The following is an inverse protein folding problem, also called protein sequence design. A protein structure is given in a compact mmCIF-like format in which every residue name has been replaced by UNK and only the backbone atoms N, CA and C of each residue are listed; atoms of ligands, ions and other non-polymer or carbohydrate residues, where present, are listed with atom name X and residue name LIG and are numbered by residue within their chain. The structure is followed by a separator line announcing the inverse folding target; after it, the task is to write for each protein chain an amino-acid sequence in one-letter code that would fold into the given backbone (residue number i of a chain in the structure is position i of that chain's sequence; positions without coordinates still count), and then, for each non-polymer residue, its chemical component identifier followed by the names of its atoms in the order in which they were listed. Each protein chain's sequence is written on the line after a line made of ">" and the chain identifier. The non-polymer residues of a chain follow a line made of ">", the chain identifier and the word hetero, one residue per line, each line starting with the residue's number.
data_IF_099288233827
#
_entry.id   IF_099288233827
#
_cell.length_a   1.000
_cell.length_b   1.000
_cell.length_c   1.000
_cell.angle_alpha   90.00
_cell.angle_beta   90.00
_cell.angle_gamma   90.00
#
_symmetry.space_group_name_H-M   'P 1'
#
loop_
_entity.id
_entity.type
_entity.pdbx_description
1 polymer ?
#
# COMPACT_ATOMS: atom_id res chain seq x y z
N UNK A 1 -6.86 -32.95 -7.32
CA UNK A 1 -7.79 -31.97 -6.57
C UNK A 1 -7.58 -30.81 -6.97
N UNK A 2 -8.38 -30.02 -7.78
CA UNK A 2 -8.63 -28.78 -8.70
C UNK A 2 -7.45 -27.70 -7.82
N UNK A 3 -6.50 -27.09 -8.13
CA UNK A 3 -5.89 -26.27 -7.66
C UNK A 3 -6.84 -24.77 -8.13
N UNK A 4 -7.58 -24.21 -7.95
CA UNK A 4 -8.71 -23.03 -8.66
C UNK A 4 -7.71 -22.10 -8.31
N UNK A 5 -6.75 -21.60 -9.30
CA UNK A 5 -6.28 -20.47 -9.22
C UNK A 5 -7.04 -18.64 -8.51
N UNK A 6 -6.18 -18.09 -7.93
CA UNK A 6 -7.29 -16.45 -7.56
C UNK A 6 -7.88 -16.06 -8.55
N UNK A 7 -7.45 -16.11 -9.50
CA UNK A 7 -7.57 -15.38 -10.67
C UNK A 7 -9.48 -15.90 -11.57
N UNK A 8 -9.10 -17.63 -11.32
CA UNK A 8 -10.59 -18.22 -11.51
C UNK A 8 -11.62 -18.10 -10.42
N UNK A 9 -11.11 -17.86 -9.04
CA UNK A 9 -11.98 -17.38 -7.66
C UNK A 9 -12.56 -15.92 -8.43
N UNK A 10 -12.08 -15.04 -8.93
CA UNK A 10 -12.01 -13.68 -9.36
C UNK A 10 -13.02 -13.79 -10.42
N UNK A 11 -13.24 -14.37 -11.35
CA UNK A 11 -14.19 -14.42 -12.59
C UNK A 11 -15.32 -15.43 -11.76
N UNK A 12 -15.54 -15.96 -10.89
CA UNK A 12 -16.41 -16.79 -10.66
C UNK A 12 -17.32 -16.12 -9.58
N UNK A 13 -16.71 -15.17 -9.24
CA UNK A 13 -17.37 -14.32 -8.17
C UNK A 13 -18.09 -13.30 -8.21
N UNK A 14 -19.06 -12.82 -8.42
CA UNK A 14 -19.82 -11.77 -8.51
C UNK A 14 -19.67 -10.00 -7.58
N UNK A 15 -19.33 -9.05 -7.28
CA UNK A 15 -19.33 -8.36 -6.89
C UNK A 15 -20.99 -7.93 -6.02
N UNK A 16 -21.53 -8.36 -6.93
CA UNK A 16 -23.36 -7.99 -6.58
C UNK A 16 -23.72 -9.29 -5.53
N UNK A 17 -22.77 -10.80 -5.47
CA UNK A 17 -23.67 -11.56 -4.87
C UNK A 17 -22.80 -11.47 -3.33
N UNK A 18 -21.82 -10.75 -3.58
CA UNK A 18 -20.38 -10.41 -2.24
C UNK A 18 -21.32 -9.35 -1.53
N UNK A 19 -22.02 -8.08 -2.57
CA UNK A 19 -22.50 -7.26 -1.92
C UNK A 19 -23.85 -7.65 -0.82
N UNK A 20 -24.76 -8.60 -1.80
CA UNK A 20 -26.28 -9.09 -0.81
C UNK A 20 -25.71 -10.12 0.08
N UNK A 21 -24.37 -11.04 0.43
CA UNK A 21 -24.17 -11.66 1.23
C UNK A 21 -23.30 -10.70 2.74
N UNK A 22 -22.57 -9.85 1.93
CA UNK A 22 -22.94 -8.87 3.76
C UNK A 22 -23.63 -7.73 3.82
N UNK A 23 -25.02 -8.08 3.29
CA UNK A 23 -26.19 -7.30 3.73
C UNK A 23 -26.22 -5.79 2.95
N UNK A 24 -25.72 -5.69 1.72
CA UNK A 24 -26.39 -4.83 1.18
C UNK A 24 -27.44 -4.93 0.20
N UNK A 25 -28.33 -4.23 0.21
CA UNK A 25 -29.54 -4.15 -0.62
C UNK A 25 -29.42 -3.50 -1.94
N UNK A 26 -30.03 -4.21 -3.36
CA UNK A 26 -30.17 -3.56 -4.45
C UNK A 26 -31.33 -2.35 -4.70
N UNK A 27 -31.03 -1.45 -4.89
CA UNK A 27 -31.79 0.13 -4.61
C UNK A 27 -32.30 -0.20 -6.69
N UNK A 28 -33.85 -0.85 -6.04
CA UNK A 28 -34.91 -1.18 -7.54
C UNK A 28 -35.05 0.25 -8.24
N UNK A 29 -34.97 1.24 -7.49
CA UNK A 29 -35.15 2.46 -7.67
C UNK A 29 -33.97 3.50 -8.88
N UNK A 30 -32.53 2.46 -8.63
CA UNK A 30 -31.73 3.30 -9.31
C UNK A 30 -32.27 3.06 -11.06
N UNK A 31 -31.50 3.90 -12.06
CA UNK A 31 -31.88 3.74 -13.70
C UNK A 31 -31.57 2.05 -13.93
N UNK A 32 -31.75 1.24 -15.12
CA UNK A 32 -31.46 0.35 -15.56
C UNK A 32 -29.89 -0.35 -16.15
N UNK A 33 -29.24 0.77 -16.09
CA UNK A 33 -27.59 1.07 -16.49
C UNK A 33 -26.84 0.21 -15.68
N UNK A 34 -27.00 0.34 -14.41
CA UNK A 34 -26.14 0.11 -13.64
C UNK A 34 -26.70 -0.75 -12.52
N UNK A 35 -26.16 -1.72 -11.90
CA UNK A 35 -26.78 -1.70 -10.39
C UNK A 35 -26.24 -1.15 -9.19
N UNK A 36 -27.19 -0.79 -8.29
CA UNK A 36 -26.86 0.15 -7.31
C UNK A 36 -27.18 -0.78 -6.48
N UNK A 37 -26.38 -0.45 -4.97
CA UNK A 37 -26.75 -1.90 -3.74
C UNK A 37 -26.54 -0.35 -2.67
N UNK A 38 -27.72 -0.68 -2.18
CA UNK A 38 -27.17 0.60 -0.51
C UNK A 38 -26.99 -0.57 0.78
N UNK A 39 -26.21 -0.50 1.81
CA UNK A 39 -25.51 -0.74 3.05
C UNK A 39 -26.50 0.00 4.00
N UNK A 40 -27.04 -0.22 4.74
CA UNK A 40 -27.63 0.00 5.66
C UNK A 40 -27.39 -0.47 7.52
N UNK A 41 -27.23 0.88 8.41
CA UNK A 41 -27.02 0.47 9.61
C UNK A 41 -28.70 1.19 10.45
N UNK A 42 -29.87 0.40 10.60
CA UNK A 42 -30.86 0.91 10.89
C UNK A 42 -31.50 1.72 9.76
N UNK A 43 -31.63 2.19 9.92
CA UNK A 43 -32.66 3.42 9.04
C UNK A 43 -31.52 4.25 8.21
N UNK A 44 -29.99 4.11 8.94
CA UNK A 44 -29.27 4.63 8.24
C UNK A 44 -28.71 4.07 7.34
N UNK A 45 -28.47 5.06 5.77
CA UNK A 45 -27.78 4.65 5.03
C UNK A 45 -25.97 4.66 4.79
N UNK A 46 -25.42 4.10 4.71
CA UNK A 46 -24.05 3.86 5.48
C UNK A 46 -22.91 4.01 4.49
N UNK A 47 -23.57 3.07 3.04
CA UNK A 47 -23.07 2.74 2.02
C UNK A 47 -23.50 2.66 0.85
N UNK A 48 -22.95 3.28 -0.38
CA UNK A 48 -23.87 3.45 -1.97
C UNK A 48 -22.51 3.08 -2.36
N UNK A 49 -22.76 1.64 -3.52
CA UNK A 49 -22.34 1.54 -4.28
C UNK A 49 -22.78 1.08 -5.30
N UNK A 50 -21.81 1.57 -6.85
CA UNK A 50 -22.19 1.51 -8.09
C UNK A 50 -21.61 0.15 -8.79
N UNK A 51 -21.98 -0.73 -9.51
CA UNK A 51 -21.70 -2.03 -9.85
C UNK A 51 -21.86 -2.12 -11.49
N UNK A 52 -20.29 -1.87 -11.97
CA UNK A 52 -20.38 -2.10 -13.83
C UNK A 52 -20.21 -3.23 -13.81
N UNK A 53 -21.04 -4.19 -15.13
CA UNK A 53 -20.67 -5.51 -15.20
C UNK A 53 -20.88 -5.49 -16.42
N UNK A 54 -19.27 -6.02 -16.94
CA UNK A 54 -18.90 -6.74 -18.53
C UNK A 54 -19.37 -7.74 -18.69
N UNK A 55 -19.24 -8.65 -20.05
CA UNK A 55 -19.24 -9.81 -20.19
C UNK A 55 -18.70 -11.33 -19.59
N UNK A 56 -17.32 -10.24 -18.77
CA UNK A 56 -16.15 -11.23 -18.38
C UNK A 56 -15.79 -10.83 -16.67
N UNK A 57 -16.29 -9.52 -16.68
CA UNK A 57 -16.00 -8.91 -15.08
C UNK A 57 -17.18 -8.11 -14.33
N UNK A 58 -17.10 -7.85 -13.16
CA UNK A 58 -17.48 -6.85 -12.47
C UNK A 58 -16.34 -6.00 -11.95
N UNK A 59 -16.66 -4.48 -12.34
CA UNK A 59 -16.18 -3.55 -10.45
C UNK A 59 -17.07 -2.65 -10.03
N UNK A 60 -16.41 -2.04 -9.20
CA UNK A 60 -17.55 -1.08 -8.39
C UNK A 60 -16.84 0.17 -8.09
N UNK A 61 -17.61 1.36 -7.81
CA UNK A 61 -17.54 2.29 -7.26
C UNK A 61 -18.16 2.75 -6.04
N UNK A 62 -17.71 3.53 -4.97
CA UNK A 62 -18.54 3.75 -3.73
C UNK A 62 -18.84 5.27 -4.10
N UNK A 63 -19.93 5.66 -4.03
CA UNK A 63 -20.13 7.10 -3.99
C UNK A 63 -19.93 7.74 -2.54
N UNK A 64 -19.55 6.40 -1.37
CA UNK A 64 -19.55 7.57 0.05
C UNK A 64 -17.81 7.72 0.66
N UNK A 65 -16.81 7.36 -0.60
CA UNK A 65 -15.82 6.53 -0.24
C UNK A 65 -14.83 7.48 -1.22
N UNK A 66 -14.13 8.21 -0.82
CA UNK A 66 -13.49 8.81 -2.15
C UNK A 66 -12.49 7.66 -2.47
N UNK A 67 -12.32 7.26 -3.91
CA UNK A 67 -10.88 5.95 -3.73
C UNK A 67 -11.76 4.47 -3.72
N UNK A 68 -12.67 4.56 -3.10
CA UNK A 68 -13.01 3.05 -2.77
C UNK A 68 -13.94 2.43 -3.83
N UNK A 69 -13.33 1.85 -5.28
CA UNK A 69 -13.36 1.29 -6.48
C UNK A 69 -12.57 0.06 -6.66
N UNK A 70 -13.10 -0.80 -8.08
CA UNK A 70 -12.02 -1.97 -8.40
C UNK A 70 -13.08 -2.89 -8.47
N UNK A 71 -12.37 -4.34 -8.27
CA UNK A 71 -12.98 -5.23 -8.98
C UNK A 71 -13.39 -6.05 -7.07
N UNK A 72 -14.03 -7.24 -7.32
CA UNK A 72 -14.00 -8.07 -6.65
C UNK A 72 -12.99 -8.07 -5.32
N UNK A 73 -11.82 -8.19 -5.40
CA UNK A 73 -10.58 -8.40 -4.13
C UNK A 73 -11.08 -6.53 -3.67
N UNK A 74 -10.77 -5.95 -4.24
CA UNK A 74 -10.70 -4.54 -3.76
C UNK A 74 -12.20 -4.53 -3.24
N UNK A 75 -13.46 -4.56 -3.23
CA UNK A 75 -14.63 -4.75 -2.77
C UNK A 75 -14.86 -5.38 -1.66
N UNK A 76 -13.90 -6.74 -1.23
CA UNK A 76 -13.89 -7.69 -0.30
C UNK A 76 -12.87 -7.21 0.80
N UNK A 77 -11.73 -6.25 0.16
CA UNK A 77 -10.35 -5.87 1.53
C UNK A 77 -10.42 -4.49 2.12
N UNK A 78 -11.87 -3.91 1.41
CA UNK A 78 -12.21 -2.55 1.80
C UNK A 78 -13.49 -3.28 2.56
N UNK A 79 -13.78 -3.80 2.91
CA UNK A 79 -14.91 -4.47 3.67
C UNK A 79 -14.99 -5.50 4.45
N UNK A 80 -13.65 -5.45 4.56
CA UNK A 80 -13.36 -7.07 5.79
C UNK A 80 -14.30 -7.19 6.92
N UNK A 81 -14.42 -5.89 7.42
CA UNK A 81 -15.21 -5.51 9.18
C UNK A 81 -16.47 -6.20 8.48
N UNK A 82 -17.05 -6.21 7.55
CA UNK A 82 -18.50 -6.59 6.98
C UNK A 82 -18.84 -8.60 7.20
N UNK A 83 -17.38 -8.94 7.26
CA UNK A 83 -17.48 -10.78 7.18
C UNK A 83 -17.21 -11.23 8.81
N UNK A 84 -18.47 -11.13 8.95
CA UNK A 84 -18.77 -12.24 10.41
C UNK A 84 -17.70 -13.55 10.26
N UNK A 85 -17.01 -13.96 11.48
CA UNK A 85 -16.21 -14.96 11.60
C UNK A 85 -14.61 -15.00 10.74
N UNK A 86 -14.14 -14.18 10.27
CA UNK A 86 -13.15 -13.98 9.90
C UNK A 86 -12.36 -13.18 11.12
N UNK A 87 -10.92 -13.85 10.71
CA UNK A 87 -10.13 -13.24 11.74
C UNK A 87 -8.42 -12.81 10.95
N UNK A 88 -8.57 -12.47 10.10
CA UNK A 88 -6.89 -12.11 8.54
C UNK A 88 -7.54 -10.87 8.36
N UNK A 89 -6.51 -10.46 8.06
CA UNK A 89 -5.75 -9.00 7.14
C UNK A 89 -5.19 -8.94 5.76
N UNK A 90 -5.92 -8.64 5.13
CA UNK A 90 -4.89 -8.23 3.53
C UNK A 90 -5.50 -9.58 2.40
N UNK A 91 -4.83 -9.58 1.75
CA UNK A 91 -4.93 -10.64 0.44
C UNK A 91 -5.20 -11.72 0.95
N UNK A 92 -4.63 -12.43 1.98
CA UNK A 92 -5.10 -13.90 2.74
C UNK A 92 -6.78 -14.27 3.39
N UNK A 93 -7.21 -12.90 3.36
CA UNK A 93 -8.20 -13.30 4.31
C UNK A 93 -9.50 -13.11 2.94
N UNK A 94 -9.03 -12.08 2.15
CA UNK A 94 -9.77 -12.18 0.87
C UNK A 94 -9.80 -13.42 0.30
N UNK A 95 -8.34 -14.50 0.43
CA UNK A 95 -8.70 -15.19 -0.52
C UNK A 95 -9.15 -16.50 0.07
N UNK A 96 -9.40 -16.14 1.31
CA UNK A 96 -10.22 -17.28 2.54
C UNK A 96 -11.13 -17.29 2.16
N UNK A 97 -12.16 -15.63 1.71
CA UNK A 97 -13.58 -15.68 1.85
C UNK A 97 -13.52 -15.77 0.29
N UNK A 98 -13.44 -15.79 -0.78
CA UNK A 98 -13.68 -15.83 -1.80
C UNK A 98 -13.58 -17.26 -2.03
N UNK A 99 -12.91 -18.22 -1.31
CA UNK A 99 -13.11 -19.97 -0.99
C UNK A 99 -14.10 -20.19 -0.75
N UNK A 100 -14.43 -19.34 0.19
CA UNK A 100 -15.47 -20.28 1.24
C UNK A 100 -16.77 -19.80 0.15
N UNK A 101 -17.26 -18.46 -0.91
CA UNK A 101 -17.92 -17.88 -1.03
C UNK A 101 -18.02 -18.72 -2.34
N UNK A 102 -16.76 -19.29 -3.15
CA UNK A 102 -16.80 -20.14 -4.30
C UNK A 102 -17.42 -21.92 -3.82
N UNK A 103 -17.64 -21.68 -2.83
CA UNK A 103 -18.20 -23.04 -2.18
C UNK A 103 -16.22 -24.54 -1.99
N UNK A 104 -15.84 -23.84 -1.84
CA UNK A 104 -14.55 -24.85 -2.12
C UNK A 104 -14.19 -24.85 -0.36
N UNK A 105 -13.85 -26.23 0.16
CA UNK A 105 -13.58 -26.66 0.92
C UNK A 105 -12.03 -25.63 1.45
N UNK A 106 -11.37 -25.35 2.35
CA UNK A 106 -10.34 -24.89 2.19
C UNK A 106 -9.55 -26.19 3.46
N UNK A 107 -9.36 -26.59 2.88
CA UNK A 107 -7.91 -27.98 3.20
C UNK A 107 -7.06 -27.13 3.85
N UNK A 108 -6.85 -26.73 4.96
CA UNK A 108 -5.91 -25.94 5.76
C UNK A 108 -4.15 -26.69 5.79
N UNK A 109 -4.40 -27.16 4.63
CA UNK A 109 -2.60 -27.18 4.13
C UNK A 109 -2.11 -25.80 4.54
N UNK A 110 -1.20 -26.00 5.61
CA UNK A 110 -0.12 -24.96 5.78
C UNK A 110 0.78 -24.45 4.90
N UNK A 111 0.56 -25.50 3.49
CA UNK A 111 1.84 -25.23 2.39
C UNK A 111 1.12 -24.75 1.23
N UNK A 112 1.81 -23.62 0.70
CA UNK A 112 1.30 -23.07 -0.79
C UNK A 112 -0.07 -23.78 -1.18
N UNK A 113 -0.56 -22.24 -0.88
CA UNK A 113 -1.60 -22.12 -1.76
C UNK A 113 -0.93 -21.58 -2.96
N UNK A 114 -0.12 -22.45 -3.79
CA UNK A 114 0.69 -22.32 -5.50
C UNK A 114 -0.37 -21.99 -6.43
N UNK A 115 -0.35 -20.30 -6.43
CA UNK A 115 -1.14 -19.39 -7.29
C UNK A 115 -0.10 -20.41 -8.52
N UNK A 116 -0.53 -21.23 -9.18
CA UNK A 116 -0.13 -21.71 -10.78
C UNK A 116 -0.86 -20.99 -11.72
N UNK A 117 -0.34 -19.71 -11.91
CA UNK A 117 -0.30 -18.57 -13.57
C UNK A 117 -0.09 -17.70 -12.77
N UNK A 118 0.94 -17.07 -11.46
CA UNK A 118 1.28 -16.38 -11.51
C UNK A 118 2.21 -15.66 -12.75
N UNK A 119 1.67 -14.47 -13.52
CA UNK A 119 3.11 -13.74 -14.24
C UNK A 119 3.99 -13.74 -13.64
N UNK A 120 5.22 -14.39 -13.44
CA UNK A 120 6.30 -14.45 -12.58
C UNK A 120 7.00 -13.12 -13.51
N UNK A 121 7.37 -12.14 -12.75
CA UNK A 121 8.02 -10.78 -12.88
C UNK A 121 9.82 -11.56 -13.74
N UNK A 122 9.23 -11.35 -14.97
CA UNK A 122 10.73 -11.04 -15.37
C UNK A 122 11.25 -10.44 -16.08
N UNK A 123 12.51 -10.28 -15.50
CA UNK A 123 13.59 -8.91 -15.78
C UNK A 123 13.78 -8.98 -17.06
N UNK A 124 13.81 -9.67 -18.80
CA UNK A 124 14.11 -9.86 -19.47
C UNK A 124 12.61 -9.44 -20.28
N UNK A 125 12.00 -9.12 -19.59
CA UNK A 125 10.40 -8.53 -20.31
C UNK A 125 10.70 -7.23 -20.70
N UNK A 126 11.38 -6.40 -20.20
CA UNK A 126 11.90 -4.82 -19.72
C UNK A 126 13.12 -4.64 -20.21
N UNK A 127 13.00 -3.62 -20.82
CA UNK A 127 13.92 -2.68 -20.97
C UNK A 127 14.80 -1.38 -20.08
N UNK A 128 15.46 -1.73 -19.09
CA UNK A 128 15.54 -0.67 -18.05
C UNK A 128 17.08 0.37 -18.82
N UNK A 129 16.52 1.33 -18.40
CA UNK A 129 17.77 2.30 -18.80
C UNK A 129 17.86 3.72 -17.66
N UNK A 130 18.99 4.26 -18.02
CA UNK A 130 18.79 5.58 -17.52
C UNK A 130 18.62 7.11 -18.36
N UNK A 131 17.27 7.02 -18.70
CA UNK A 131 16.73 8.58 -19.67
C UNK A 131 16.62 9.99 -18.56
N UNK A 132 17.11 10.17 -18.92
CA UNK A 132 17.84 11.11 -17.94
C UNK A 132 16.72 12.27 -18.11
N UNK A 133 16.66 12.75 -19.43
CA UNK A 133 15.17 13.57 -19.69
C UNK A 133 13.71 13.07 -19.18
N UNK A 134 13.31 12.28 -19.30
CA UNK A 134 12.14 11.17 -18.93
C UNK A 134 11.93 11.75 -17.10
N UNK A 135 13.47 11.33 -16.79
CA UNK A 135 13.53 11.44 -15.22
C UNK A 135 13.09 12.37 -14.63
N UNK A 136 13.94 13.61 -15.08
CA UNK A 136 14.18 15.02 -14.80
C UNK A 136 12.89 16.35 -14.85
N UNK A 137 12.12 15.30 -16.37
CA UNK A 137 10.92 15.76 -16.42
C UNK A 137 9.67 15.35 -15.84
N UNK A 138 9.80 14.03 -15.26
CA UNK A 138 8.77 13.97 -14.38
C UNK A 138 8.87 14.08 -12.83
N UNK A 139 10.19 14.04 -12.04
CA UNK A 139 10.95 13.80 -11.12
C UNK A 139 10.85 15.72 -10.63
N UNK A 140 11.29 16.62 -11.76
CA UNK A 140 11.72 18.14 -11.63
C UNK A 140 10.69 19.13 -11.68
N UNK A 141 9.76 18.59 -12.78
CA UNK A 141 8.88 19.57 -13.67
C UNK A 141 7.33 18.90 -12.96
N UNK A 142 7.15 17.37 -12.95
CA UNK A 142 6.28 17.35 -12.31
C UNK A 142 5.85 17.14 -10.73
N UNK A 143 6.72 16.88 -10.26
CA UNK A 143 7.05 16.29 -8.72
C UNK A 143 7.91 17.71 -7.66
N UNK A 144 8.15 18.92 -8.82
CA UNK A 144 9.18 19.35 -7.75
C UNK A 144 10.23 19.22 -7.13
N UNK A 145 11.02 18.30 -7.91
CA UNK A 145 12.06 18.12 -6.99
C UNK A 145 13.46 18.44 -7.75
N UNK A 146 14.70 18.78 -6.54
CA UNK A 146 15.96 19.58 -6.86
C UNK A 146 16.37 18.76 -7.85
N UNK A 147 17.58 19.11 -8.94
CA UNK A 147 18.51 18.10 -9.56
C UNK A 147 19.58 17.79 -9.00
N UNK A 148 19.86 18.52 -7.82
CA UNK A 148 20.86 17.85 -6.60
C UNK A 148 19.98 16.61 -5.69
N UNK A 149 18.89 16.44 -5.56
CA UNK A 149 17.98 15.75 -4.77
C UNK A 149 18.08 14.18 -6.24
N UNK A 150 17.79 14.65 -7.35
CA UNK A 150 17.68 13.61 -8.66
C UNK A 150 18.83 13.10 -8.62
N UNK A 151 19.58 14.01 -8.85
CA UNK A 151 20.97 13.32 -9.04
C UNK A 151 21.47 12.19 -7.88
N UNK A 152 21.35 12.66 -6.75
CA UNK A 152 22.04 11.74 -5.29
C UNK A 152 21.06 10.79 -5.44
N UNK A 153 20.16 10.15 -5.70
CA UNK A 153 19.25 8.97 -5.57
C UNK A 153 19.64 8.34 -7.47
N UNK A 154 20.05 8.76 -8.59
CA UNK A 154 20.12 8.52 -9.04
C UNK A 154 22.05 7.39 -9.21
N UNK A 155 22.59 8.43 -8.68
CA UNK A 155 24.05 8.05 -8.22
C UNK A 155 24.08 6.46 -7.62
N UNK A 156 22.79 6.21 -6.51
CA UNK A 156 23.02 5.42 -6.04
C UNK A 156 21.92 3.97 -6.09
N UNK A 157 21.72 4.19 -7.98
CA UNK A 157 20.65 3.46 -8.76
C UNK A 157 19.46 2.87 -8.15
N UNK A 158 18.83 4.23 -7.39
CA UNK A 158 17.45 3.48 -6.52
C UNK A 158 16.39 4.55 -7.61
N UNK A 159 16.39 5.26 -8.83
CA UNK A 159 15.80 5.77 -9.43
C UNK A 159 16.51 5.23 -11.37
N UNK A 160 15.72 4.86 -11.89
CA UNK A 160 15.55 4.47 -13.17
C UNK A 160 14.38 4.63 -14.46
N UNK A 161 14.76 4.49 -15.39
CA UNK A 161 13.55 4.23 -16.22
C UNK A 161 13.38 3.05 -17.11
N UNK A 162 11.73 2.35 -16.87
CA UNK A 162 11.42 1.22 -17.77
C UNK A 162 10.50 0.94 -18.76
N UNK A 163 10.75 0.73 -19.59
CA UNK A 163 9.83 0.21 -20.54
C UNK A 163 9.34 -1.26 -20.88
N UNK A 164 8.38 -1.95 -20.91
CA UNK A 164 8.30 -3.45 -21.56
C UNK A 164 8.33 -3.25 -23.00
N UNK A 165 8.93 -4.30 -23.39
CA UNK A 165 9.42 -4.93 -24.76
C UNK A 165 8.16 -4.50 -25.43
N UNK A 166 7.01 -5.80 -25.35
CA UNK A 166 6.16 -5.31 -25.88
C UNK A 166 5.67 -4.58 -26.58
N UNK A 167 5.38 -2.90 -25.76
CA UNK A 167 4.95 -1.82 -25.71
C UNK A 167 5.88 -0.24 -25.99
N UNK A 168 7.03 -0.52 -25.55
CA UNK A 168 7.81 0.18 -25.32
C UNK A 168 7.55 1.88 -24.53
N UNK A 169 6.51 1.77 -23.82
CA UNK A 169 5.80 3.11 -23.19
C UNK A 169 7.34 3.07 -21.85
N UNK A 170 7.89 4.20 -22.00
CA UNK A 170 8.99 4.32 -20.77
C UNK A 170 8.25 5.16 -19.40
N UNK A 171 8.32 4.38 -18.57
CA UNK A 171 8.10 5.30 -17.10
C UNK A 171 9.45 5.46 -16.31
N UNK A 172 9.30 6.58 -15.55
CA UNK A 172 10.04 6.08 -14.28
C UNK A 172 9.93 5.20 -13.57
N UNK A 173 10.99 4.61 -12.85
CA UNK A 173 11.27 3.84 -12.08
C UNK A 173 11.70 3.13 -11.12
N UNK A 174 11.12 2.56 -9.68
CA UNK A 174 11.79 2.57 -8.83
C UNK A 174 11.90 1.08 -8.21
N UNK A 175 13.01 0.63 -8.24
CA UNK A 175 13.47 -1.15 -8.16
C UNK A 175 12.91 -1.28 -6.57
N UNK A 176 12.05 -2.05 -6.72
CA UNK A 176 11.86 -2.78 -5.51
C UNK A 176 12.80 -3.87 -4.98
N UNK A 177 13.26 -4.52 -3.78
CA UNK A 177 14.27 -5.55 -3.51
C UNK A 177 13.92 -6.12 -2.35
N UNK A 178 14.56 -7.16 -2.45
CA UNK A 178 14.04 -8.18 -1.07
C UNK A 178 14.94 -7.86 0.02
N UNK A 179 15.04 -7.40 0.57
CA UNK A 179 15.37 -7.02 1.61
C UNK A 179 16.63 -7.69 2.72
N UNK A 180 16.69 -9.39 2.29
CA UNK A 180 17.52 -10.43 2.58
C UNK A 180 18.50 -10.45 1.61
N UNK A 181 17.85 -9.90 0.60
CA UNK A 181 19.30 -9.65 -0.78
C UNK A 181 19.09 -8.25 -1.44
N UNK A 182 19.11 -7.34 -0.60
CA UNK A 182 19.20 -5.94 -1.45
C UNK A 182 19.54 -5.54 -2.81
N UNK A 183 20.85 -6.88 -3.23
CA UNK A 183 21.31 -6.57 -4.17
C UNK A 183 20.06 -7.06 -5.76
N UNK A 184 19.44 -8.04 -5.42
CA UNK A 184 18.05 -8.48 -5.74
C UNK A 184 16.79 -7.43 -6.16
N UNK A 185 17.14 -7.02 -7.57
CA UNK A 185 15.39 -6.27 -7.73
C UNK A 185 14.55 -7.58 -8.37
N UNK A 186 13.09 -7.32 -7.79
CA UNK A 186 12.45 -8.48 -7.80
C UNK A 186 10.86 -7.82 -8.77
N UNK A 187 11.03 -6.67 -8.76
CA UNK A 187 9.96 -5.79 -9.08
C UNK A 187 10.22 -4.42 -9.40
N UNK A 188 9.51 -3.44 -10.26
CA UNK A 188 9.67 -2.19 -10.66
C UNK A 188 8.16 -1.24 -9.65
N UNK A 189 8.58 0.00 -9.21
CA UNK A 189 7.19 0.98 -9.28
C UNK A 189 7.29 1.58 -10.49
N UNK A 190 5.85 1.46 -11.28
CA UNK A 190 6.37 2.71 -12.34
C UNK A 190 5.70 3.79 -12.25
N UNK A 191 5.80 4.79 -12.73
CA UNK A 191 5.41 6.36 -12.36
C UNK A 191 5.30 6.61 -14.17
N UNK A 192 4.80 7.25 -14.74
CA UNK A 192 4.26 8.52 -15.64
C UNK A 192 3.42 9.33 -15.61
N UNK A 193 3.02 10.35 -16.68
CA UNK A 193 2.31 11.42 -16.51
C UNK A 193 1.90 12.09 -17.57
N UNK A 194 0.84 11.59 -17.86
CA UNK A 194 0.19 12.49 -19.31
C UNK A 194 -0.14 13.73 -19.78
N UNK A 195 0.83 14.77 -19.91
CA UNK A 195 0.51 16.09 -19.72
C UNK A 195 -0.83 16.57 -21.01
N UNK A 196 -1.08 15.54 -22.00
CA UNK A 196 -2.26 16.13 -22.84
C UNK A 196 -3.29 15.92 -22.03
N UNK A 197 -3.35 14.67 -20.94
CA UNK A 197 -4.68 14.41 -20.41
C UNK A 197 -4.59 14.84 -19.17
N UNK A 198 -3.37 15.27 -18.42
CA UNK A 198 -3.16 15.40 -17.23
C UNK A 198 -3.47 13.80 -16.16
N UNK A 199 -3.07 13.20 -16.76
CA UNK A 199 -3.02 12.08 -15.82
C UNK A 199 -1.74 11.41 -15.03
N UNK A 200 -1.60 10.62 -14.10
CA UNK A 200 -0.47 10.53 -13.17
C UNK A 200 -0.69 8.99 -13.84
N UNK A 201 -0.03 8.41 -14.04
CA UNK A 201 0.28 6.96 -13.74
C UNK A 201 1.03 6.27 -12.33
N UNK A 202 0.00 5.37 -12.05
CA UNK A 202 1.11 4.47 -11.07
C UNK A 202 1.05 3.34 -11.47
N UNK A 203 1.52 2.22 -11.03
CA UNK A 203 1.45 0.79 -10.96
C UNK A 203 3.07 0.37 -10.28
N UNK A 204 3.12 -0.84 -10.59
CA UNK A 204 3.67 -1.85 -10.74
C UNK A 204 4.43 -3.34 -12.03
N UNK A 205 5.28 -3.18 -12.16
CA UNK A 205 5.78 -4.36 -13.42
C UNK A 205 4.91 -5.75 -13.15
N UNK A 206 4.40 -6.82 -14.29
CA UNK A 206 3.35 -7.44 -13.52
C UNK A 206 4.41 -8.60 -13.77
N UNK A 207 3.52 -9.71 -12.52
CA UNK A 207 4.20 -10.76 -12.14
C UNK A 207 5.48 -10.18 -10.76
N UNK A 208 5.28 -9.11 -10.34
CA UNK A 208 7.09 -8.97 -9.62
C UNK A 208 5.93 -8.73 -7.82
N UNK A 209 7.15 -9.67 -7.02
CA UNK A 209 6.26 -9.58 -5.73
C UNK A 209 6.55 -8.00 -5.19
N UNK A 210 5.37 -7.44 -4.66
CA UNK A 210 5.39 -6.33 -3.76
C UNK A 210 5.11 -7.01 -2.39
N UNK A 211 5.03 -8.13 -1.44
CA UNK A 211 4.38 -8.12 -0.53
C UNK A 211 5.69 -7.98 0.73
N UNK A 212 6.88 -8.66 0.27
CA UNK A 212 7.98 -8.50 1.06
C UNK A 212 8.97 -7.70 0.22
N UNK A 213 8.86 -7.30 -1.00
CA UNK A 213 9.78 -6.34 -1.05
C UNK A 213 9.71 -4.75 -1.09
N UNK A 214 10.40 -3.66 -0.70
CA UNK A 214 10.53 -2.62 -0.64
C UNK A 214 11.13 -1.56 -1.73
N UNK A 215 11.29 -0.86 -1.84
CA UNK A 215 12.32 0.34 -2.85
C UNK A 215 12.99 0.75 -1.36
N UNK A 216 14.01 0.44 -1.46
CA UNK A 216 14.96 0.99 -0.49
C UNK A 216 16.24 2.08 -1.61
N UNK A 217 16.53 3.04 -1.00
CA UNK A 217 17.75 4.16 -1.11
C UNK A 217 18.48 4.65 0.22
N UNK A 218 20.12 3.68 0.25
CA UNK A 218 20.78 4.00 0.99
C UNK A 218 22.24 5.16 1.09
N UNK A 219 22.20 6.08 1.77
CA UNK A 219 23.36 6.95 1.60
C UNK A 219 24.33 6.20 2.56
N UNK A 220 24.11 5.68 2.93
CA UNK A 220 25.43 5.12 4.15
C UNK A 220 26.41 3.96 2.91
N UNK A 221 27.82 3.86 3.52
CA UNK A 221 28.57 2.75 2.11
C UNK A 221 28.20 1.72 2.16
N UNK A 222 28.18 0.96 3.32
CA UNK A 222 27.60 -0.15 3.47
C UNK A 222 26.04 -0.24 4.52
N UNK A 223 25.56 -1.38 3.94
CA UNK A 223 23.91 -1.61 4.89
C UNK A 223 23.96 -1.73 6.60
N UNK A 224 25.25 -1.84 7.45
CA UNK A 224 25.32 -1.97 8.54
C UNK A 224 25.83 -0.42 9.35
N UNK A 225 26.32 0.49 8.16
CA UNK A 225 26.52 1.61 8.57
C UNK A 225 25.77 2.90 8.78
N UNK A 226 24.00 2.74 8.47
CA UNK A 226 23.44 3.05 8.81
C UNK A 226 22.87 3.55 9.56
N UNK A 227 22.64 4.69 10.12
CA UNK A 227 22.24 5.27 11.59
C UNK A 227 20.77 5.55 11.40
N UNK A 228 20.11 5.96 10.51
CA UNK A 228 18.98 6.51 10.47
C UNK A 228 18.02 5.74 9.50
N UNK A 229 16.90 5.79 9.38
CA UNK A 229 16.23 4.58 8.50
C UNK A 229 14.51 5.33 8.69
N UNK A 230 14.16 5.97 7.35
CA UNK A 230 13.15 6.49 7.38
C UNK A 230 11.84 5.55 6.18
N UNK A 231 10.71 5.56 7.29
CA UNK A 231 9.53 4.34 5.87
C UNK A 231 8.61 4.96 5.90
N UNK A 232 8.40 5.22 4.64
CA UNK A 232 6.81 5.54 4.43
C UNK A 232 6.28 4.91 2.86
N UNK A 233 5.38 5.38 2.50
CA UNK A 233 4.56 4.77 1.53
C UNK A 233 5.02 4.98 0.18
N UNK A 234 5.25 5.65 -0.44
CA UNK A 234 5.77 5.48 -1.62
C UNK A 234 7.35 6.02 -1.86
N UNK A 235 8.29 6.09 -2.82
CA UNK A 235 9.50 6.19 -2.97
C UNK A 235 9.42 7.94 -3.59
N UNK A 236 8.23 8.02 -3.81
CA UNK A 236 8.13 9.86 -4.35
C UNK A 236 7.95 10.53 -2.88
N UNK A 237 7.57 9.80 -1.73
CA UNK A 237 7.52 10.91 -0.67
C UNK A 237 8.53 10.83 0.03
N UNK A 238 9.39 9.48 -0.18
CA UNK A 238 10.88 9.30 0.46
C UNK A 238 11.80 10.19 0.35
N UNK A 239 11.64 10.55 -1.50
CA UNK A 239 12.51 11.61 -2.08
C UNK A 239 12.04 12.50 -1.75
N UNK A 240 11.31 13.27 -1.54
CA UNK A 240 10.56 14.66 -0.88
C UNK A 240 11.03 14.57 0.24
N UNK A 241 10.80 14.06 1.18
CA UNK A 241 11.31 14.08 2.55
C UNK A 241 12.94 13.92 2.49
N UNK A 242 13.76 13.18 1.89
CA UNK A 242 15.42 14.07 1.97
C UNK A 242 15.97 14.89 1.62
N UNK A 243 14.84 15.85 0.24
CA UNK A 243 15.15 16.82 -0.05
C UNK A 243 14.88 18.08 1.65
N UNK A 244 13.46 17.81 1.57
CA UNK A 244 12.91 18.73 2.96
C UNK A 244 14.44 18.99 4.34
N UNK A 245 14.86 17.39 4.49
CA UNK A 245 15.48 16.96 6.03
C UNK A 245 16.75 18.08 5.70
N UNK A 246 17.30 18.50 6.83
CA UNK A 246 18.70 19.04 7.29
C UNK A 246 20.07 18.13 6.60
N UNK A 247 20.85 18.48 6.37
CA UNK A 247 21.86 17.38 5.58
C UNK A 247 22.72 16.57 6.55
N UNK A 248 22.44 17.22 8.04
CA UNK A 248 23.04 16.38 8.96
C UNK A 248 21.98 15.18 8.77
N UNK A 249 20.51 15.44 8.85
CA UNK A 249 19.65 13.92 8.89
C UNK A 249 19.44 13.28 7.78
N UNK A 250 20.61 13.10 7.29
CA UNK A 250 20.39 12.36 5.79
C UNK A 250 22.53 11.59 5.09
N UNK A 251 23.15 12.15 6.08
CA UNK A 251 24.02 11.48 6.43
C UNK A 251 24.03 10.27 6.65
N UNK A 252 24.72 8.67 6.04
CA UNK A 252 23.98 7.24 6.67
C UNK A 252 23.09 7.28 7.00
N UNK A 253 21.94 7.76 6.16
CA UNK A 253 20.34 7.84 6.28
C UNK A 253 20.39 6.41 5.07
N UNK A 254 19.34 6.11 5.17
CA UNK A 254 18.40 5.00 4.61
C UNK A 254 16.80 5.22 4.38
N UNK A 255 16.12 5.42 2.79
CA UNK A 255 14.69 5.52 2.96
C UNK A 255 14.25 4.46 2.28
N UNK A 256 13.04 3.66 2.93
CA UNK A 256 12.24 2.51 2.63
C UNK A 256 10.88 3.36 2.36
N UNK A 257 10.41 2.66 1.07
CA UNK A 257 8.77 2.55 0.48
C UNK A 257 8.30 0.95 0.80
N UNK A 258 7.30 1.17 1.53
CA UNK A 258 6.62 -0.16 1.10
C UNK A 258 5.74 -0.14 0.12
N UNK A 259 5.70 0.62 -0.36
CA UNK A 259 4.53 0.30 -2.01
C UNK A 259 3.01 0.99 -1.58
N UNK A 260 2.84 1.26 -0.86
CA UNK A 260 1.72 1.63 -0.63
C UNK A 260 0.86 1.05 0.76
N UNK A 261 0.84 -0.18 1.13
CA UNK A 261 0.32 -0.89 2.07
C UNK A 261 1.53 -1.07 3.23
N UNK A 262 1.15 -1.30 4.38
CA UNK A 262 2.15 -1.68 5.46
C UNK A 262 1.76 -3.27 5.22
N UNK A 263 3.49 -3.62 5.20
CA UNK A 263 3.30 -5.49 5.35
C UNK A 263 3.66 -5.76 5.91
N UNK A 264 3.47 -6.63 6.84
CA UNK A 264 4.28 -7.24 7.97
C UNK A 264 5.48 -7.85 7.97
N UNK A 265 5.54 -8.54 6.94
CA UNK A 265 6.42 -9.45 5.91
C UNK A 265 7.67 -8.20 6.02
N UNK A 266 7.26 -7.07 5.45
CA UNK A 266 8.65 -5.96 5.42
C UNK A 266 9.05 -5.25 6.55
N UNK A 267 8.51 -4.86 7.43
CA UNK A 267 8.87 -4.87 8.72
C UNK A 267 9.33 -5.58 9.38
N UNK A 268 9.44 -6.57 9.32
CA UNK A 268 10.03 -7.68 10.22
C UNK A 268 11.56 -7.69 9.21
N UNK A 269 11.38 -7.95 8.16
CA UNK A 269 12.91 -7.93 7.43
C UNK A 269 13.34 -6.59 7.63
N UNK A 270 13.05 -5.57 7.49
CA UNK A 270 13.57 -4.17 8.03
C UNK A 270 14.12 -4.13 9.58
N UNK A 271 13.42 -4.88 10.44
CA UNK A 271 14.17 -4.65 11.55
C UNK A 271 15.28 -5.66 11.33
N UNK A 272 15.27 -6.83 10.75
CA UNK A 272 16.76 -7.78 10.71
C UNK A 272 17.75 -7.13 10.51
N UNK A 273 17.82 -6.11 9.15
CA UNK A 273 18.41 -5.86 8.57
C UNK A 273 18.77 -4.76 8.92
N UNK A 274 18.06 -3.89 10.03
CA UNK A 274 18.47 -2.60 10.78
C UNK A 274 18.07 -2.74 12.11
N UNK A 275 18.74 -3.48 12.72
CA UNK A 275 18.85 -3.66 14.22
C UNK A 275 18.73 -2.41 15.31
N UNK A 276 19.85 -1.68 14.75
CA UNK A 276 20.34 -0.73 15.62
C UNK A 276 20.32 0.43 15.16
N UNK A 277 19.66 1.04 14.23
CA UNK A 277 19.39 1.95 13.50
C UNK A 277 18.08 3.01 14.12
N UNK A 278 18.20 4.32 14.75
CA UNK A 278 16.83 5.10 14.66
C UNK A 278 16.10 5.09 13.65
N UNK A 279 14.75 4.32 13.75
CA UNK A 279 13.56 4.77 12.87
C UNK A 279 12.86 5.88 13.04
N UNK A 280 12.20 6.32 11.68
CA UNK A 280 11.33 7.54 11.96
C UNK A 280 10.26 6.98 10.76
N UNK A 281 9.39 7.02 11.50
CA UNK A 281 8.22 6.25 10.67
C UNK A 281 7.10 7.72 9.54
N UNK A 282 7.28 7.91 8.74
CA UNK A 282 7.06 8.92 7.62
C UNK A 282 5.82 8.70 6.23
N UNK A 283 4.99 7.92 7.36
CA UNK A 283 3.36 7.68 6.59
C UNK A 283 2.81 9.11 5.97
N UNK A 284 1.99 8.81 5.68
CA UNK A 284 1.21 9.76 5.11
C UNK A 284 0.00 10.61 6.17
N UNK A 285 0.13 11.78 6.31
CA UNK A 285 -0.73 12.64 6.98
C UNK A 285 -2.11 12.73 6.78
N UNK A 286 -2.85 11.60 6.89
CA UNK A 286 -3.97 11.20 6.94
C UNK A 286 -4.56 10.00 7.84
N UNK A 287 -5.71 9.66 8.36
CA UNK A 287 -5.67 8.44 8.59
C UNK A 287 -5.38 7.13 8.72
N UNK A 288 -5.06 6.44 7.11
CA UNK A 288 -4.28 5.76 6.96
C UNK A 288 -3.23 5.66 7.35
N UNK A 289 -2.40 6.97 7.25
CA UNK A 289 -1.10 7.02 7.61
C UNK A 289 -1.14 7.49 9.02
N UNK A 290 -1.83 7.04 9.90
CA UNK A 290 -1.66 7.22 11.22
C UNK A 290 -2.46 6.00 11.38
N UNK A 291 -2.75 5.01 11.25
CA UNK A 291 -3.16 3.70 11.40
C UNK A 291 -1.92 2.75 11.45
N UNK A 292 -1.23 2.86 9.91
CA UNK A 292 0.26 2.52 9.89
C UNK A 292 1.62 3.10 10.76
N UNK A 293 1.40 4.36 11.02
CA UNK A 293 2.22 4.47 12.41
C UNK A 293 2.34 3.79 13.74
N UNK A 294 0.74 3.27 14.07
CA UNK A 294 0.20 2.50 14.99
C UNK A 294 1.00 1.40 14.95
N UNK A 295 0.22 0.89 13.49
CA UNK A 295 0.92 -0.67 13.89
C UNK A 295 2.07 -0.84 13.42
N UNK A 296 3.04 0.08 12.81
CA UNK A 296 4.33 -0.20 12.62
C UNK A 296 4.77 -0.12 13.95
N UNK A 297 4.72 1.01 14.80
CA UNK A 297 5.28 1.18 16.03
C UNK A 297 5.17 -0.02 16.85
N UNK A 298 3.79 -0.60 16.67
CA UNK A 298 3.46 -1.51 18.08
C UNK A 298 4.59 -3.08 17.50
N UNK A 299 4.48 -2.97 16.37
CA UNK A 299 5.18 -4.37 15.86
C UNK A 299 6.59 -4.10 16.32
N UNK A 300 7.53 -2.70 16.34
CA UNK A 300 8.89 -2.61 16.48
C UNK A 300 8.57 -2.58 17.72
N UNK A 301 8.04 -1.93 18.59
CA UNK A 301 8.41 -1.71 20.19
C UNK A 301 7.91 -3.30 21.07
N UNK A 302 6.74 -3.78 20.15
CA UNK A 302 6.28 -5.23 21.20
C UNK A 302 6.21 -6.79 20.48
N UNK A 303 6.65 -6.88 19.33
CA UNK A 303 7.38 -7.53 18.37
C UNK A 303 5.57 -8.36 18.32
N UNK A 304 4.81 -7.63 18.18
CA UNK A 304 2.78 -8.36 17.43
C UNK A 304 2.64 -7.41 16.57
N UNK A 305 1.31 -8.05 16.59
CA UNK A 305 0.94 -7.41 15.29
C UNK A 305 -0.63 -7.09 15.88
N UNK A 306 -0.58 -5.60 16.22
CA UNK A 306 -2.23 -5.12 16.51
C UNK A 306 -3.29 -5.50 15.76
N UNK A 307 -4.16 -5.08 15.84
CA UNK A 307 -5.24 -5.44 14.26
C UNK A 307 -6.02 -4.33 14.76
N UNK A 308 -6.03 -3.63 13.88
CA UNK A 308 -6.97 -2.23 13.77
C UNK A 308 -7.51 -2.12 11.96
N UNK A 309 -8.67 -1.70 12.73
CA UNK A 309 -9.81 -1.42 11.24
C UNK A 309 -11.11 -0.18 11.10
N UNK A 310 -11.03 0.32 10.44
CA UNK A 310 -12.18 0.87 10.56
C UNK A 310 -13.60 0.64 10.78
N UNK A 311 -14.57 0.87 11.64
CA UNK A 311 -16.05 0.09 11.54
C UNK A 311 -16.77 1.21 10.47
N UNK A 312 -18.06 0.70 10.33
CA UNK A 312 -19.53 1.71 9.84
C UNK A 312 -19.85 3.07 10.16
N UNK A 313 -19.26 2.94 11.50
CA UNK A 313 -20.14 4.28 12.54
C UNK A 313 -18.69 5.41 12.38
N UNK A 314 -17.81 5.12 11.58
CA UNK A 314 -16.83 6.53 11.46
C UNK A 314 -15.61 6.07 12.56
N UNK A 315 -15.60 5.32 13.30
CA UNK A 315 -14.46 4.56 14.29
C UNK A 315 -13.46 3.68 13.89
N UNK A 316 -12.30 4.30 14.47
CA UNK A 316 -11.25 3.15 14.43
C UNK A 316 -11.48 2.10 15.56
N UNK A 317 -11.35 0.81 15.45
CA UNK A 317 -10.95 -0.24 16.65
C UNK A 317 -9.74 -0.49 16.43
N UNK A 318 -8.97 -0.45 17.88
CA UNK A 318 -7.95 -1.08 17.66
C UNK A 318 -8.15 -2.07 19.08
N UNK A 319 -7.23 -3.45 18.81
CA UNK A 319 -7.24 -4.54 19.39
C UNK A 319 -5.57 -4.81 19.33
N UNK A 320 -5.49 -4.70 20.68
CA UNK A 320 -4.07 -5.36 21.39
C UNK A 320 -4.22 -6.27 21.77
N UNK A 321 -3.53 -7.25 22.53
CA UNK A 321 -3.50 -8.50 23.13
C UNK A 321 -4.62 -8.39 24.11
N UNK A 322 -4.55 -7.40 25.15
CA UNK A 322 -5.57 -7.72 26.21
C UNK A 322 -6.92 -6.25 26.00
N UNK A 323 -6.90 -5.65 24.83
CA UNK A 323 -7.45 -4.13 24.60
C UNK A 323 -8.13 -4.01 23.51
N UNK A 324 -9.33 -3.75 23.65
CA UNK A 324 -10.01 -3.49 22.36
C UNK A 324 -10.37 -1.68 22.74
N UNK A 325 -10.18 -0.90 21.78
CA UNK A 325 -10.32 0.08 22.12
C UNK A 325 -11.12 1.10 20.50
N UNK A 326 -11.90 1.73 20.61
CA UNK A 326 -12.96 2.42 19.63
C UNK A 326 -12.50 3.82 19.38
N UNK A 327 -12.29 4.44 18.83
CA UNK A 327 -11.47 6.04 18.94
C UNK A 327 -12.40 6.32 17.41
N UNK A 328 -12.70 7.47 17.53
CA UNK A 328 -13.47 8.19 16.44
C UNK A 328 -12.34 8.80 15.68
N UNK A 329 -12.80 8.44 14.04
CA UNK A 329 -11.33 8.73 13.04
C UNK A 329 -11.04 10.67 12.96
N UNK A 330 -12.04 11.15 13.31
CA UNK A 330 -11.47 12.58 13.39
C UNK A 330 -10.31 12.69 14.93
N UNK A 331 -10.47 11.97 15.73
CA UNK A 331 -9.70 11.98 17.08
C UNK A 331 -8.57 10.95 17.22
N UNK A 332 -8.62 10.18 16.17
CA UNK A 332 -7.17 9.01 16.00
C UNK A 332 -5.80 9.46 15.25
N UNK A 333 -5.07 9.64 16.58
CA UNK A 333 -3.78 10.55 16.43
C UNK A 333 -2.88 9.72 16.72
N UNK A 334 -1.75 9.48 15.79
CA UNK A 334 -1.10 8.13 15.83
C UNK A 334 -0.03 8.60 16.94
N UNK A 335 0.67 9.75 17.37
CA UNK A 335 1.24 10.13 18.33
C UNK A 335 0.71 10.59 19.71
N UNK A 336 -0.76 10.70 19.90
CA UNK A 336 -1.36 10.46 20.95
C UNK A 336 -1.91 9.23 21.77
N UNK A 337 -1.99 8.16 20.57
CA UNK A 337 -2.25 7.31 20.74
C UNK A 337 -1.09 6.18 21.72
N UNK A 338 0.35 5.96 21.19
CA UNK A 338 1.14 5.60 21.13
C UNK A 338 1.62 6.10 22.66
N UNK A 339 1.54 7.10 23.04
CA UNK A 339 1.98 7.96 24.06
C UNK A 339 0.88 7.45 25.30
N UNK A 340 -0.45 7.33 25.47
CA UNK A 340 -1.30 6.78 25.65
C UNK A 340 -1.46 5.52 26.45
N UNK A 341 -0.54 4.98 25.37
CA UNK A 341 -0.68 3.12 25.90
C UNK A 341 1.12 2.88 25.78
N UNK A 342 1.76 3.86 26.24
CA UNK A 342 3.09 3.64 26.60
C UNK A 342 3.79 2.73 25.59
N UNK A 343 3.73 3.20 24.34
CA UNK A 343 4.53 2.32 22.66
C UNK A 343 5.12 3.13 22.37
N UNK A 344 6.54 3.60 23.08
CA UNK A 344 7.19 4.71 22.60
C UNK A 344 8.65 4.08 22.81
N UNK A 345 9.54 3.95 22.59
CA UNK A 345 10.89 3.71 22.13
C UNK A 345 12.21 5.28 22.18
N UNK A 346 13.22 5.13 22.60
CA UNK A 346 13.89 6.35 22.25
C UNK A 346 14.31 6.95 21.15
N UNK A 347 14.69 5.18 20.26
CA UNK A 347 15.31 4.89 18.63
C UNK A 347 13.76 4.95 17.61
N UNK A 348 12.61 5.23 18.22
CA UNK A 348 11.55 5.40 17.27
C UNK A 348 10.37 6.75 17.02
N UNK A 349 11.02 7.27 16.00
CA UNK A 349 10.05 8.57 15.58
C UNK A 349 8.89 8.60 14.96
N UNK A 350 7.74 9.58 15.07
CA UNK A 350 6.90 9.63 14.00
C UNK A 350 6.78 11.36 13.53
N UNK A 351 7.46 11.16 12.20
CA UNK A 351 7.44 12.30 11.48
C UNK A 351 6.02 12.48 10.47
N UNK A 352 5.89 13.52 10.38
CA UNK A 352 4.60 14.54 9.11
C UNK A 352 4.96 15.33 8.36
N UNK A 353 4.26 15.34 7.06
CA UNK A 353 3.77 16.57 7.00
C UNK A 353 3.12 17.41 7.14
N UNK A 354 3.99 18.52 7.69
CA UNK A 354 3.34 19.47 7.98
C UNK A 354 2.37 20.64 6.99
N UNK A 355 0.97 20.54 7.24
CA UNK A 355 0.43 21.31 6.45
C UNK A 355 -0.55 20.84 4.91
N UNK A 356 -0.05 19.07 4.85
CA UNK A 356 -0.13 18.43 3.72
C UNK A 356 -0.17 17.08 3.73
N UNK A 357 -0.59 16.42 2.96
CA UNK A 357 -1.19 15.01 3.02
C UNK A 357 0.20 13.79 2.88
N UNK A 358 1.25 14.67 2.46
CA UNK A 358 2.46 13.46 2.06
C UNK A 358 3.36 14.43 2.11
N UNK A 359 4.64 14.32 1.91
CA UNK A 359 5.98 14.79 1.94
C UNK A 359 6.00 15.37 0.31
N UNK A 360 5.78 14.89 -0.60
CA UNK A 360 5.92 15.57 -2.09
C UNK A 360 4.82 16.41 -2.48
N UNK A 361 3.47 16.53 -1.80
CA UNK A 361 2.65 17.54 -1.24
C UNK A 361 3.43 18.80 -0.57
N UNK A 362 4.37 18.73 0.44
CA UNK A 362 4.41 19.06 1.42
C UNK A 362 5.57 20.01 0.38
N UNK A 363 6.86 19.33 -0.30
CA UNK A 363 7.51 19.76 -1.01
C UNK A 363 6.97 21.23 -2.00
N UNK A 364 6.14 20.99 -2.49
CA UNK A 364 5.29 21.62 -4.16
C UNK A 364 4.97 23.02 -3.01
N UNK A 365 4.77 22.74 -2.26
CA UNK A 365 3.99 24.36 -1.68
C UNK A 365 5.22 25.39 -0.70
N UNK A 366 6.45 24.81 -0.64
CA UNK A 366 7.39 25.06 -0.37
C UNK A 366 8.36 25.71 -1.70
#
# INVERSE_FOLDING_TARGET
>A
MNNTSFQELKNRIKISDVAEYIGYRLNTSAGKKYLEYRLYNGNTKVDEIVIYTTSYSQTFFSRNGYGDKGDVVNFIINRLHLFSGYQGFGYDAVADILCKLAGLDIVKNKNNVVLNNEVKFCLDDYNISCNLKIIYAYLGKIRQMDSSTISDFLKIGSVCTVSHKKNNYMNVAFPYRVLSNPDQVVNYELRNYNLHKQEGYKGFCSGGNKSTACWIASFAPKWNDVQSLYIGESALDMMALYQLLPERMRINAAFISLGGNLGYGQIKDIRKLFPNTVLYLAFDNDLQGHIYDVAAAYFFVKGKQPKIFRNSNGKVIVKLENQELEIKEEDFSSKVFLKSHRIEADWLHIIKAQGSKDFNEMLKKN
#
